data_IF_295964556967
#
_entry.id   IF_295964556967
#
_cell.length_a   1.000
_cell.length_b   1.000
_cell.length_c   1.000
_cell.angle_alpha   90.00
_cell.angle_beta   90.00
_cell.angle_gamma   90.00
#
_symmetry.space_group_name_H-M   'P 1'
#
loop_
_entity.id
_entity.type
_entity.pdbx_description
1 polymer ?
#
# COMPACT_ATOMS: atom_id res chain seq x y z
N UNK A 1 4.14 5.50 17.09
CA UNK A 1 4.61 4.36 17.73
C UNK A 1 5.35 3.78 16.55
N UNK A 2 6.32 2.87 16.70
CA UNK A 2 7.50 2.23 15.95
C UNK A 2 6.39 1.24 15.72
N UNK A 3 6.01 0.51 14.53
CA UNK A 3 4.90 -0.82 14.35
C UNK A 3 5.67 -1.47 14.20
N UNK A 4 6.34 -2.63 14.32
CA UNK A 4 6.86 -4.35 14.17
C UNK A 4 6.15 -4.48 12.43
N UNK A 5 7.18 -4.13 11.43
CA UNK A 5 6.44 -4.34 9.98
C UNK A 5 6.87 -6.06 9.79
N UNK A 6 5.65 -6.72 9.31
CA UNK A 6 6.30 -7.86 8.68
C UNK A 6 5.99 -8.22 6.94
N UNK A 7 5.39 -7.14 6.53
CA UNK A 7 5.41 -7.11 5.37
C UNK A 7 5.06 -5.61 4.85
N UNK A 8 5.48 -5.32 3.55
CA UNK A 8 4.62 -3.73 2.99
C UNK A 8 4.69 -4.47 1.41
N UNK A 9 4.12 -4.00 0.87
CA UNK A 9 3.30 -4.22 -0.86
C UNK A 9 2.97 -3.27 -1.29
N UNK A 10 3.19 -3.15 -2.07
CA UNK A 10 2.39 -2.43 -3.57
C UNK A 10 1.00 -3.14 -4.12
N UNK A 11 -0.04 -2.89 -3.66
CA UNK A 11 -1.04 -3.22 -4.71
C UNK A 11 -1.19 -2.50 -5.74
N UNK A 12 -1.31 -3.28 -7.16
CA UNK A 12 -1.55 -2.59 -8.42
C UNK A 12 -2.85 -3.02 -9.02
N UNK A 13 -3.69 -2.51 -9.54
CA UNK A 13 -5.03 -2.42 -10.03
C UNK A 13 -4.76 -2.31 -11.43
N UNK A 14 -5.52 -3.28 -12.34
CA UNK A 14 -5.68 -3.30 -14.12
C UNK A 14 -7.15 -3.50 -14.07
N UNK A 15 -7.85 -2.44 -14.36
CA UNK A 15 -9.00 -1.64 -15.23
C UNK A 15 -9.52 -2.59 -15.99
N UNK A 16 -10.79 -3.12 -16.32
CA UNK A 16 -10.97 -3.53 -17.77
C UNK A 16 -11.27 -2.86 -18.54
N UNK A 17 -10.52 -3.51 -19.74
CA UNK A 17 -9.75 -2.76 -20.67
C UNK A 17 -9.10 -1.83 -20.70
N UNK A 18 -7.89 -1.99 -19.78
CA UNK A 18 -6.71 -1.45 -19.33
C UNK A 18 -5.74 -2.29 -20.12
N UNK A 19 -4.31 -2.36 -20.21
CA UNK A 19 -3.44 -3.08 -20.47
C UNK A 19 -2.06 -3.15 -19.34
N UNK A 20 -2.47 -2.26 -18.76
CA UNK A 20 -1.67 -1.63 -17.41
C UNK A 20 -1.78 -1.54 -15.88
N UNK A 21 -1.21 -2.49 -15.23
CA UNK A 21 -1.41 -2.55 -14.15
C UNK A 21 -1.17 -1.18 -13.20
N UNK A 22 -1.80 -0.16 -12.36
CA UNK A 22 -1.70 0.99 -12.23
C UNK A 22 -1.02 0.68 -10.96
N UNK A 23 -0.48 0.95 -10.20
CA UNK A 23 -0.47 1.24 -8.28
C UNK A 23 -1.55 1.78 -7.78
N UNK A 24 -2.46 1.53 -6.80
CA UNK A 24 -3.37 1.84 -6.36
C UNK A 24 -3.70 2.20 -4.95
N UNK A 25 -3.00 1.18 -4.22
CA UNK A 25 -2.79 1.37 -2.98
C UNK A 25 -1.27 1.10 -2.13
N UNK A 26 -0.76 1.17 -1.40
CA UNK A 26 0.25 0.58 -0.32
C UNK A 26 -0.52 -0.26 1.00
N UNK A 27 0.23 -1.11 1.03
CA UNK A 27 -0.85 -2.45 1.85
C UNK A 27 0.41 -2.79 3.37
N UNK A 28 0.43 -2.16 4.45
CA UNK A 28 1.66 -2.84 5.23
C UNK A 28 0.64 -3.65 6.07
N UNK A 29 1.60 -4.82 6.41
CA UNK A 29 1.02 -5.91 7.00
C UNK A 29 1.89 -5.94 8.24
N UNK A 30 1.68 -5.33 9.62
CA UNK A 30 2.12 -5.73 10.80
C UNK A 30 2.70 -6.72 11.57
N UNK A 31 3.56 -7.25 12.20
CA UNK A 31 3.99 -8.11 12.64
C UNK A 31 2.48 -8.75 13.45
N UNK A 32 1.78 -7.97 14.37
CA UNK A 32 0.70 -8.31 15.46
C UNK A 32 -0.70 -7.39 14.77
N UNK A 33 -1.00 -8.44 14.52
CA UNK A 33 -2.76 -7.45 14.10
C UNK A 33 -2.96 -7.40 12.25
N UNK A 34 -3.77 -6.43 11.55
CA UNK A 34 -4.53 -6.59 10.40
C UNK A 34 -3.72 -5.71 9.48
N UNK A 35 -3.55 -6.27 8.20
CA UNK A 35 -3.04 -5.41 7.44
C UNK A 35 -3.41 -3.85 7.57
N UNK A 36 -2.84 -2.95 7.10
CA UNK A 36 -3.56 -1.48 7.18
C UNK A 36 -2.93 -0.90 5.84
N UNK A 37 -4.26 -0.15 5.19
CA UNK A 37 -4.17 0.26 3.46
C UNK A 37 -4.43 1.54 3.06
N UNK A 38 -3.18 1.86 2.22
CA UNK A 38 -3.17 3.42 2.19
C UNK A 38 -3.73 3.32 1.18
N UNK A 39 -4.29 4.22 0.05
CA UNK A 39 -5.25 4.62 -0.91
C UNK A 39 -5.79 5.65 -1.09
N UNK A 40 -5.90 5.91 -2.92
CA UNK A 40 -6.79 6.92 -2.91
C UNK A 40 -8.79 6.96 -2.27
N UNK A 41 -9.19 7.94 -1.62
CA UNK A 41 -10.52 7.76 -1.09
C UNK A 41 -11.61 6.80 -1.66
N UNK A 42 -11.51 7.34 -2.77
CA UNK A 42 -12.54 6.81 -4.00
C UNK A 42 -12.73 4.89 -3.84
N UNK A 43 -10.91 4.31 -4.00
CA UNK A 43 -10.83 2.93 -3.76
C UNK A 43 -10.78 1.97 -2.90
N UNK A 44 -10.67 3.37 -1.61
CA UNK A 44 -10.20 2.16 -0.36
C UNK A 44 -11.73 1.19 -0.51
N UNK A 45 -12.90 1.41 -0.20
CA UNK A 45 -14.04 0.56 0.11
C UNK A 45 -13.69 -0.55 -0.99
N UNK A 46 -13.57 -0.58 -2.47
CA UNK A 46 -13.00 -1.29 -3.73
C UNK A 46 -12.13 -2.28 -3.24
N UNK A 47 -10.95 -1.73 -3.08
CA UNK A 47 -9.42 -2.28 -2.90
C UNK A 47 -9.68 -3.10 -1.36
N UNK A 48 -9.91 -2.35 -0.41
CA UNK A 48 -10.37 -2.99 0.83
C UNK A 48 -11.94 -4.59 1.19
N UNK A 49 -12.62 -4.74 0.08
CA UNK A 49 -13.26 -5.40 -0.06
C UNK A 49 -12.69 -6.44 -0.96
N UNK A 50 -11.76 -6.16 -1.76
CA UNK A 50 -10.74 -7.18 -2.26
C UNK A 50 -10.05 -8.21 -1.77
N UNK A 51 -8.80 -7.36 -1.04
CA UNK A 51 -7.98 -7.93 -0.05
C UNK A 51 -8.93 -8.78 1.09
N UNK A 52 -10.29 -8.47 1.65
CA UNK A 52 -10.82 -9.35 2.44
C UNK A 52 -11.36 -10.51 2.00
N UNK A 53 -11.24 -10.49 0.68
CA UNK A 53 -11.90 -11.75 -0.37
C UNK A 53 -11.00 -12.56 -0.93
N UNK A 54 -9.70 -12.03 -1.93
CA UNK A 54 -8.87 -12.68 -2.06
C UNK A 54 -7.86 -13.37 -1.35
N UNK A 55 -7.38 -14.77 -1.60
CA UNK A 55 -5.98 -15.48 -0.70
C UNK A 55 -4.72 -13.82 -1.27
N UNK A 56 -3.61 -14.28 -0.51
CA UNK A 56 -2.20 -13.32 -0.70
C UNK A 56 -1.53 -14.20 -1.71
N UNK A 57 -1.60 -15.35 -1.70
CA UNK A 57 -0.95 -16.17 -2.77
C UNK A 57 -1.20 -15.96 -4.05
N UNK A 58 -2.74 -15.72 -4.25
CA UNK A 58 -3.22 -15.34 -5.33
C UNK A 58 -3.15 -14.31 -6.19
N UNK A 59 -3.11 -12.91 -5.02
CA UNK A 59 -2.45 -11.62 -5.24
C UNK A 59 -0.82 -11.46 -5.83
N UNK A 60 -0.37 -12.19 -5.72
CA UNK A 60 0.98 -12.33 -5.60
C UNK A 60 0.93 -12.70 -7.15
N UNK A 61 0.11 -13.33 -7.66
CA UNK A 61 0.37 -14.12 -9.43
C UNK A 61 -0.57 -13.13 -9.95
N UNK A 62 -1.38 -12.74 -9.63
CA UNK A 62 -2.61 -11.83 -10.05
C UNK A 62 -4.07 -12.77 -9.63
N UNK A 63 -5.22 -11.79 -9.10
CA UNK A 63 -6.38 -12.04 -8.94
C UNK A 63 -7.53 -11.20 -9.18
N UNK A 64 -8.74 -11.84 -9.77
CA UNK A 64 -9.85 -11.26 -10.12
C UNK A 64 -10.92 -10.94 -8.86
N UNK A 65 -11.35 -10.02 -9.13
CA UNK A 65 -12.61 -9.19 -8.39
C UNK A 65 -13.56 -8.69 -8.75
N UNK A 66 -14.48 -8.41 -9.43
CA UNK A 66 -15.84 -7.80 -9.61
C UNK A 66 -14.88 -7.12 -11.01
N UNK A 67 -14.56 -7.86 -12.09
CA UNK A 67 -14.24 -7.22 -13.31
C UNK A 67 -12.89 -6.77 -12.85
N UNK A 68 -12.10 -6.94 -12.34
CA UNK A 68 -11.07 -5.55 -11.83
C UNK A 68 -9.46 -7.00 -11.37
N UNK A 69 -8.68 -6.89 -12.01
CA UNK A 69 -7.37 -7.76 -11.73
C UNK A 69 -6.78 -6.66 -10.73
N UNK A 70 -6.43 -7.71 -9.85
CA UNK A 70 -5.50 -6.82 -8.50
C UNK A 70 -3.90 -8.01 -8.74
N UNK A 71 -3.18 -6.96 -8.45
CA UNK A 71 -1.74 -7.72 -8.14
C UNK A 71 -0.71 -6.96 -6.94
N UNK A 72 -0.52 -7.47 -5.74
CA UNK A 72 0.13 -7.16 -5.27
C UNK A 72 1.66 -7.59 -5.12
N UNK A 73 3.00 -6.52 -5.25
CA UNK A 73 4.37 -6.44 -5.01
C UNK A 73 4.97 -6.12 -3.80
N UNK A 74 5.84 -7.11 -3.30
CA UNK A 74 6.77 -6.83 -2.29
C UNK A 74 7.75 -5.60 -2.40
N UNK A 75 7.62 -4.79 -1.72
CA UNK A 75 8.17 -3.45 -1.32
C UNK A 75 9.13 -3.05 -0.12
N UNK A 76 9.64 -4.39 0.28
CA UNK A 76 10.33 -4.11 1.30
C UNK A 76 11.83 -3.67 0.85
N UNK A 77 12.11 -4.36 -0.23
CA UNK A 77 13.51 -4.20 -0.96
C UNK A 77 13.60 -2.51 -1.52
N UNK A 78 12.43 -1.36 -1.30
CA UNK A 78 12.35 -0.18 -1.26
C UNK A 78 12.24 0.63 -0.54
N UNK A 79 12.96 0.32 0.72
CA UNK A 79 12.81 0.14 2.17
C UNK A 79 14.37 -0.15 2.75
N UNK A 80 14.91 0.75 3.41
CA UNK A 80 16.10 -0.12 4.12
C UNK A 80 15.64 -1.26 5.33
N UNK A 81 16.75 -1.75 5.27
CA UNK A 81 17.09 -2.87 6.22
C UNK A 81 16.85 -2.65 8.04
N UNK A 82 17.09 -1.04 8.70
CA UNK A 82 16.79 -1.00 9.83
C UNK A 82 15.63 -0.90 10.18
N UNK A 83 14.38 -0.21 8.73
CA UNK A 83 13.13 -0.37 9.05
C UNK A 83 12.06 -1.37 9.27
N UNK A 84 13.01 -2.44 8.83
CA UNK A 84 12.45 -3.82 9.02
C UNK A 84 12.54 -4.52 10.57
N UNK A 85 14.33 -4.00 10.91
CA UNK A 85 14.80 -5.19 12.25
C UNK A 85 14.03 -3.88 13.10
N UNK A 86 14.37 -2.53 13.38
CA UNK A 86 14.19 -1.90 14.20
C UNK A 86 12.98 -1.59 14.63
N UNK A 87 11.91 -1.97 13.76
CA UNK A 87 10.81 -1.12 13.64
C UNK A 87 10.34 0.55 12.81
N UNK A 88 10.10 0.85 11.89
CA UNK A 88 9.63 1.73 11.29
C UNK A 88 8.38 2.59 11.71
N UNK A 89 8.25 3.81 12.06
CA UNK A 89 7.02 4.20 11.95
C UNK A 89 6.66 4.16 10.59
N UNK A 90 5.03 3.68 10.22
CA UNK A 90 4.35 3.95 8.99
C UNK A 90 4.32 4.82 8.11
N UNK A 91 4.10 6.54 8.76
CA UNK A 91 4.58 7.97 8.55
C UNK A 91 6.14 7.48 7.61
N UNK A 92 6.75 7.35 7.70
CA UNK A 92 8.33 6.96 7.56
C UNK A 92 8.41 5.71 6.22
N UNK A 93 7.64 5.01 6.61
CA UNK A 93 7.51 3.70 5.37
C UNK A 93 7.03 4.31 4.33
N UNK A 94 5.95 4.72 4.50
CA UNK A 94 5.12 5.57 3.35
C UNK A 94 5.95 6.87 2.63
N UNK A 95 6.53 7.73 3.81
CA UNK A 95 7.10 8.86 3.20
C UNK A 95 8.59 7.99 2.27
N UNK A 96 9.25 7.56 2.40
CA UNK A 96 10.39 6.64 2.21
C UNK A 96 9.64 5.86 0.50
N UNK A 97 8.70 5.22 0.33
CA UNK A 97 8.08 4.40 -0.85
C UNK A 97 7.16 5.70 -1.84
N UNK A 98 7.01 7.01 -1.10
CA UNK A 98 6.67 7.83 -1.74
C UNK A 98 7.87 8.52 -2.51
N UNK A 99 9.20 8.62 -1.89
CA UNK A 99 10.27 9.57 -2.15
C UNK A 99 10.74 8.66 -3.35
N UNK A 100 10.50 7.64 -3.60
CA UNK A 100 10.92 6.34 -4.36
C UNK A 100 10.84 6.60 -5.78
N UNK A 101 9.70 6.56 -5.50
CA UNK A 101 8.02 6.85 -6.68
C UNK A 101 7.17 7.58 -6.69
N UNK A 102 7.25 9.20 -6.79
CA UNK A 102 6.27 10.04 -6.21
C UNK A 102 5.40 9.65 -7.40
N UNK A 103 5.80 9.72 -8.61
CA UNK A 103 4.88 9.61 -9.76
C UNK A 103 3.75 8.62 -9.34
N UNK A 104 4.08 7.47 -9.19
CA UNK A 104 3.62 6.56 -9.02
C UNK A 104 2.57 6.14 -8.19
N UNK A 105 3.13 6.58 -6.99
CA UNK A 105 2.71 6.59 -5.82
C UNK A 105 2.45 8.03 -5.21
N UNK A 106 1.56 8.97 -5.99
CA UNK A 106 0.87 10.17 -5.63
C UNK A 106 -0.01 10.14 -4.62
N UNK A 107 -1.41 9.56 -4.75
CA UNK A 107 -1.95 9.04 -3.91
C UNK A 107 -1.65 8.74 -2.26
N UNK A 108 -0.18 8.92 -2.40
CA UNK A 108 0.04 9.05 -0.99
C UNK A 108 0.45 10.04 -0.46
N UNK A 109 0.26 11.67 -1.28
CA UNK A 109 0.62 12.57 -0.59
C UNK A 109 -0.71 13.50 0.08
N UNK A 110 -1.63 12.70 0.42
CA UNK A 110 -2.93 12.85 1.24
C UNK A 110 -2.18 12.58 2.74
N UNK A 111 -1.43 11.84 2.46
CA UNK A 111 -1.22 11.00 4.22
C UNK A 111 -0.29 11.78 4.87
N UNK A 112 0.62 12.95 4.01
CA UNK A 112 1.96 13.65 4.34
C UNK A 112 1.03 15.00 4.95
N UNK A 113 0.11 15.56 4.16
CA UNK A 113 -0.75 16.80 3.95
C UNK A 113 -1.45 16.92 5.21
N UNK A 114 -2.44 15.69 5.72
CA UNK A 114 -3.20 15.46 6.87
C UNK A 114 -1.98 15.93 8.15
N UNK A 115 -0.75 15.58 8.35
CA UNK A 115 -0.19 16.50 9.49
C UNK A 115 0.41 18.14 9.52
N UNK A 116 -0.23 18.66 8.63
CA UNK A 116 0.48 19.83 8.41
C UNK A 116 -1.34 20.79 8.44
N UNK A 117 -1.28 20.46 10.01
CA UNK A 117 -2.36 21.79 10.45
C UNK A 117 -1.32 22.81 11.04
N UNK A 118 -1.58 23.97 10.39
CA UNK A 118 -0.96 24.96 11.48
C UNK A 118 -2.42 25.21 12.73
N UNK A 119 -1.77 25.10 13.75
CA UNK A 119 -3.00 25.78 14.62
C UNK A 119 -2.63 26.88 14.73
N UNK A 120 -3.72 27.35 14.60
CA UNK A 120 -4.77 28.64 14.58
C UNK A 120 -4.14 29.77 16.36
#
# INVERSE_FOLDING_TARGET
MPTAVRAVYILSVEESNDYIFTPSAVVIVPKEGRFQLFCSGADHNRIFSALMKLNWSDLEEEARFKNVTYRISNAQNLLPDHYLEQGASIAHILQRLYVSNPRHLFFLSRYFQMNATPNP
#
